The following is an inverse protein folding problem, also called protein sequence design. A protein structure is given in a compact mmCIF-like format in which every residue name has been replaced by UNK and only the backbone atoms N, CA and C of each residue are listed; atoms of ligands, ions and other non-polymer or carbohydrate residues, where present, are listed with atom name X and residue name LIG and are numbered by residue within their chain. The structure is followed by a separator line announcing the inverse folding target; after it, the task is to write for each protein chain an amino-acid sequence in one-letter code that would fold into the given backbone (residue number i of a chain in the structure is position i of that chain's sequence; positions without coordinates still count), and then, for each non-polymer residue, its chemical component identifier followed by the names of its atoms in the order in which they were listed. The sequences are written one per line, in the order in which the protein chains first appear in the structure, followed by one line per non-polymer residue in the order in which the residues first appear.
data_IF_059225512126
#
_entry.id   IF_059225512126
#
_cell.length_a   1.000
_cell.length_b   1.000
_cell.length_c   1.000
_cell.angle_alpha   90.00
_cell.angle_beta   90.00
_cell.angle_gamma   90.00
#
_symmetry.space_group_name_H-M   'P 1'
#
loop_
_entity.id
_entity.type
_entity.pdbx_description
1 polymer ?
#
# COMPACT_ATOMS: atom_id res chain seq x y z
N UNK A 1 -36.49 -36.67 -31.70
CA UNK A 1 -36.21 -35.25 -31.86
C UNK A 1 -35.49 -34.33 -30.68
N UNK A 2 -34.22 -34.37 -30.83
CA UNK A 2 -33.14 -33.57 -29.94
C UNK A 2 -33.26 -32.27 -29.91
N UNK A 3 -33.73 -31.10 -29.25
CA UNK A 3 -33.85 -29.59 -29.62
C UNK A 3 -32.41 -29.03 -28.74
N UNK A 4 -31.79 -28.59 -29.42
CA UNK A 4 -30.64 -28.07 -28.74
C UNK A 4 -31.13 -26.77 -28.56
N UNK A 5 -30.87 -26.02 -27.06
CA UNK A 5 -31.19 -24.65 -26.46
C UNK A 5 -29.62 -24.51 -26.30
N UNK A 6 -29.09 -23.15 -27.16
CA UNK A 6 -28.19 -22.10 -26.84
C UNK A 6 -28.81 -20.73 -26.69
N UNK A 7 -27.93 -20.00 -24.74
CA UNK A 7 -28.73 -19.11 -24.41
C UNK A 7 -27.60 -18.18 -25.00
N UNK A 8 -28.26 -17.14 -25.85
CA UNK A 8 -28.14 -16.12 -26.60
C UNK A 8 -27.39 -14.81 -25.41
N UNK A 9 -25.82 -14.66 -25.89
CA UNK A 9 -25.18 -13.37 -25.06
C UNK A 9 -25.56 -12.11 -25.53
N UNK A 10 -26.58 -11.39 -24.47
CA UNK A 10 -26.55 -9.89 -24.74
C UNK A 10 -25.31 -8.80 -24.05
N UNK A 11 -24.75 -8.52 -25.39
CA UNK A 11 -24.01 -7.54 -24.95
C UNK A 11 -24.54 -6.04 -24.83
N UNK A 12 -24.30 -5.40 -23.43
CA UNK A 12 -24.53 -4.10 -23.43
C UNK A 12 -23.45 -3.20 -23.65
N UNK A 13 -23.76 -2.68 -24.69
CA UNK A 13 -22.65 -0.85 -24.65
C UNK A 13 -22.74 0.00 -23.47
N UNK A 14 -21.41 -0.03 -22.99
CA UNK A 14 -21.61 0.97 -22.17
C UNK A 14 -20.76 2.12 -22.85
N UNK A 15 -21.32 3.77 -23.09
CA UNK A 15 -20.52 5.15 -23.32
C UNK A 15 -19.85 5.79 -22.55
N UNK A 16 -18.79 5.59 -22.68
CA UNK A 16 -18.25 7.18 -21.65
C UNK A 16 -17.88 7.80 -22.36
N UNK A 17 -18.49 9.02 -22.06
CA UNK A 17 -18.56 10.30 -22.26
C UNK A 17 -17.17 10.66 -21.52
N UNK A 18 -16.05 11.20 -22.22
CA UNK A 18 -15.42 12.12 -21.84
C UNK A 18 -15.48 13.92 -21.22
N UNK A 19 -15.83 14.19 -20.31
CA UNK A 19 -15.33 15.01 -20.36
C UNK A 19 -13.93 16.34 -19.86
N UNK A 20 -13.29 16.70 -20.44
CA UNK A 20 -11.93 17.16 -20.66
C UNK A 20 -12.42 18.96 -19.64
N UNK A 21 -11.49 18.49 -18.36
CA UNK A 21 -11.43 19.61 -17.56
C UNK A 21 -9.68 20.33 -17.55
N UNK A 22 -9.14 21.16 -18.07
CA UNK A 22 -8.30 21.73 -18.34
C UNK A 22 -7.44 22.25 -17.19
N UNK A 23 -5.98 21.53 -16.76
CA UNK A 23 -5.20 22.02 -16.25
C UNK A 23 -5.36 23.66 -16.26
N UNK A 24 -5.14 23.98 -14.86
CA UNK A 24 -4.67 25.08 -14.25
C UNK A 24 -3.46 25.28 -13.39
N UNK A 25 -2.21 24.82 -13.68
CA UNK A 25 -1.22 25.16 -12.77
C UNK A 25 -0.51 26.44 -12.87
N UNK A 26 0.04 27.18 -12.08
CA UNK A 26 0.95 27.81 -11.79
C UNK A 26 1.34 29.60 -12.13
N UNK A 27 1.63 30.39 -11.14
CA UNK A 27 1.81 31.33 -11.38
C UNK A 27 0.91 32.69 -9.97
N UNK A 28 1.58 32.71 -9.07
CA UNK A 28 1.43 33.78 -8.17
C UNK A 28 3.01 34.37 -7.72
N UNK A 29 3.81 34.99 -8.26
CA UNK A 29 5.17 35.89 -7.47
C UNK A 29 4.02 36.73 -6.65
N UNK A 30 4.77 37.21 -5.59
CA UNK A 30 4.13 38.67 -4.92
C UNK A 30 5.00 38.64 -3.72
N UNK A 31 6.39 39.19 -3.63
CA UNK A 31 6.86 39.93 -2.48
C UNK A 31 6.16 41.00 -2.46
N UNK A 32 6.52 41.85 -1.42
CA UNK A 32 7.99 41.60 -0.17
C UNK A 32 7.63 42.55 0.97
N UNK A 33 8.24 42.75 2.04
CA UNK A 33 8.33 43.90 3.30
C UNK A 33 8.13 43.19 4.46
N UNK A 34 9.30 43.09 5.18
CA UNK A 34 9.21 43.78 6.59
C UNK A 34 7.95 43.65 7.99
N UNK A 35 8.93 43.37 8.87
CA UNK A 35 8.83 43.46 10.37
C UNK A 35 8.12 44.34 10.80
N UNK A 36 7.67 44.16 11.52
CA UNK A 36 7.23 44.77 12.91
C UNK A 36 6.72 44.37 14.73
N UNK A 37 7.28 44.69 15.46
CA UNK A 37 6.66 43.83 17.01
C UNK A 37 5.90 44.43 17.81
N UNK A 38 5.80 43.47 18.99
CA UNK A 38 5.21 43.88 20.40
C UNK A 38 5.32 42.81 21.41
N UNK A 39 5.68 43.38 22.49
CA UNK A 39 5.14 43.57 23.62
C UNK A 39 4.70 42.02 24.61
N UNK A 40 5.54 42.11 25.47
CA UNK A 40 4.87 41.15 26.93
C UNK A 40 3.80 41.71 27.85
N UNK A 41 3.23 41.11 28.65
CA UNK A 41 4.14 40.57 30.08
C UNK A 41 3.59 39.32 30.49
N UNK A 42 4.07 38.91 31.64
CA UNK A 42 4.29 38.10 32.85
C UNK A 42 3.21 38.15 33.78
N UNK A 43 2.40 37.41 34.10
CA UNK A 43 1.72 37.12 35.20
C UNK A 43 1.68 35.99 35.75
N UNK A 44 2.28 35.49 36.78
CA UNK A 44 2.10 34.30 37.68
C UNK A 44 0.40 34.07 38.24
N UNK A 45 0.66 32.54 38.27
CA UNK A 45 -0.62 32.15 39.48
C UNK A 45 -0.31 30.42 39.01
N UNK A 46 0.41 29.83 40.62
CA UNK A 46 0.22 28.54 40.79
C UNK A 46 -1.36 28.81 41.80
N UNK A 47 -1.75 27.24 42.23
CA UNK A 47 -1.48 26.44 42.88
C UNK A 47 -1.78 24.97 42.45
N UNK A 48 -1.44 24.19 43.18
CA UNK A 48 -0.89 22.95 43.48
C UNK A 48 -2.24 21.99 43.88
N UNK A 49 -2.43 20.65 43.00
CA UNK A 49 -2.45 19.49 43.74
C UNK A 49 -2.18 18.21 42.57
N UNK A 50 -1.16 17.72 42.37
CA UNK A 50 -1.32 15.96 42.93
C UNK A 50 -2.02 14.94 42.11
N UNK A 51 -1.71 14.45 41.23
CA UNK A 51 -2.00 13.07 41.06
C UNK A 51 -0.61 12.24 40.27
N UNK A 52 0.01 11.64 41.09
CA UNK A 52 0.28 10.39 41.05
C UNK A 52 1.55 10.17 39.63
N UNK A 53 3.27 10.41 40.13
CA UNK A 53 3.65 9.08 39.41
C UNK A 53 4.31 7.96 39.76
N UNK A 54 3.72 7.65 38.55
CA UNK A 54 4.30 5.90 38.14
C UNK A 54 5.29 6.43 36.91
N UNK A 55 6.38 5.40 36.51
CA UNK A 55 7.47 6.24 35.64
C UNK A 55 7.35 5.00 34.47
N UNK A 56 7.44 5.52 33.29
CA UNK A 56 7.95 4.64 32.10
C UNK A 56 7.31 5.38 30.88
N UNK A 57 8.31 5.95 30.12
CA UNK A 57 9.45 6.09 29.85
C UNK A 57 9.60 4.87 28.54
N UNK A 58 9.29 5.60 28.01
CA UNK A 58 10.26 5.23 26.81
C UNK A 58 9.72 5.67 25.23
N UNK A 59 10.78 6.21 24.08
CA UNK A 59 10.61 6.99 22.75
C UNK A 59 9.83 6.49 21.66
N UNK A 60 9.93 7.77 20.67
CA UNK A 60 8.89 7.02 19.66
C UNK A 60 9.11 5.84 19.19
N UNK A 61 8.39 4.96 18.84
CA UNK A 61 8.69 3.68 18.51
C UNK A 61 8.62 3.89 17.25
N UNK A 62 10.00 3.06 16.75
CA UNK A 62 10.25 2.32 15.34
C UNK A 62 9.11 1.87 14.88
N UNK A 63 8.47 1.70 13.55
CA UNK A 63 7.58 0.67 12.99
C UNK A 63 7.83 -0.49 13.28
N UNK A 64 6.81 -1.05 14.46
CA UNK A 64 6.72 -2.18 14.87
C UNK A 64 5.95 -3.29 13.98
N UNK A 65 7.29 -4.15 13.49
CA UNK A 65 6.63 -4.99 12.97
C UNK A 65 5.44 -5.90 13.35
N UNK A 66 4.50 -5.57 12.27
CA UNK A 66 2.88 -6.16 12.19
C UNK A 66 3.00 -7.41 13.26
N UNK A 67 2.26 -7.19 14.40
CA UNK A 67 2.17 -8.65 15.72
C UNK A 67 1.14 -9.34 14.76
N UNK A 68 1.23 -10.76 14.51
CA UNK A 68 0.44 -11.43 13.69
C UNK A 68 -1.10 -11.44 14.26
N UNK A 69 -1.37 -11.01 15.78
CA UNK A 69 -2.55 -11.23 16.09
C UNK A 69 -2.98 -10.15 17.30
N UNK A 70 -2.56 -8.69 16.27
CA UNK A 70 -3.08 -7.45 16.99
C UNK A 70 -4.75 -7.18 17.32
N UNK A 71 -4.88 -7.53 18.65
CA UNK A 71 -6.20 -6.98 18.84
C UNK A 71 -6.69 -5.43 18.02
N UNK A 72 -7.72 -6.02 17.09
CA UNK A 72 -8.50 -4.31 16.96
C UNK A 72 -9.20 -3.91 18.04
N UNK A 73 -8.73 -2.80 18.19
CA UNK A 73 -8.89 -1.51 19.07
C UNK A 73 -10.31 -0.89 18.78
N UNK A 74 -11.31 -0.89 20.09
CA UNK A 74 -12.76 -0.43 19.86
C UNK A 74 -13.52 0.33 19.19
N UNK A 75 -14.17 0.33 18.18
CA UNK A 75 -14.12 1.55 17.29
C UNK A 75 -13.16 1.33 15.89
N UNK A 76 -11.82 1.12 16.01
CA UNK A 76 -10.78 1.47 15.04
C UNK A 76 -11.18 0.39 14.08
N UNK A 77 -10.68 1.03 12.51
CA UNK A 77 -10.31 -0.31 11.21
C UNK A 77 -9.36 -0.76 11.55
N UNK A 78 -8.34 -1.87 10.88
CA UNK A 78 -7.56 -2.72 10.89
C UNK A 78 -6.60 -2.03 9.95
N UNK A 79 -7.37 -1.57 9.05
CA UNK A 79 -6.09 -0.47 8.02
C UNK A 79 -5.66 0.71 8.59
N UNK A 80 -6.22 1.37 9.66
CA UNK A 80 -5.86 2.62 10.51
C UNK A 80 -4.33 2.12 11.61
N UNK A 81 -4.39 0.62 12.12
CA UNK A 81 -3.43 0.26 12.66
C UNK A 81 -2.06 -0.83 12.32
N UNK A 82 -2.80 -0.88 11.16
CA UNK A 82 -1.54 -1.61 10.23
C UNK A 82 -1.88 -1.44 9.17
N UNK A 83 -0.32 -1.97 8.46
CA UNK A 83 -0.03 -0.82 7.10
C UNK A 83 -0.33 -2.77 6.01
N UNK A 84 -1.16 -2.79 5.06
CA UNK A 84 -1.90 -3.41 4.49
C UNK A 84 -1.19 -3.07 2.81
N UNK A 85 -0.49 -2.18 2.72
CA UNK A 85 0.43 -2.18 1.22
C UNK A 85 0.62 -3.58 0.43
N UNK A 86 0.24 -3.74 -0.55
CA UNK A 86 0.48 -4.75 -1.41
C UNK A 86 -0.22 -6.11 -0.60
N UNK A 87 -1.39 -5.97 0.38
CA UNK A 87 -2.13 -6.89 0.33
C UNK A 87 -3.11 -6.88 -0.59
N UNK A 88 -3.63 -8.28 -1.51
CA UNK A 88 -4.19 -8.44 -2.36
C UNK A 88 -5.64 -7.93 -1.87
N UNK A 89 -6.36 -8.93 -0.47
CA UNK A 89 -7.66 -8.30 -0.06
C UNK A 89 -8.06 -7.11 0.16
N UNK A 90 -9.30 -6.48 -0.48
CA UNK A 90 -9.70 -5.14 -0.13
C UNK A 90 -9.39 -5.22 1.40
N UNK A 91 -9.44 -3.33 1.82
CA UNK A 91 -9.63 -3.21 3.01
C UNK A 91 -10.38 -3.18 3.68
N UNK A 92 -12.11 -3.07 3.02
CA UNK A 92 -13.57 -3.48 3.46
C UNK A 92 -13.45 -4.79 3.90
N UNK A 93 -12.65 -6.19 3.71
CA UNK A 93 -12.29 -7.08 3.95
C UNK A 93 -12.10 -7.53 4.90
N UNK A 94 -10.78 -6.83 4.87
CA UNK A 94 -9.84 -7.11 6.03
C UNK A 94 -10.55 -6.26 7.62
N UNK A 95 -11.07 -5.23 6.86
CA UNK A 95 -11.84 -4.35 8.30
C UNK A 95 -12.77 -5.20 8.99
N UNK A 96 -13.55 -5.83 7.61
CA UNK A 96 -14.97 -6.93 8.54
C UNK A 96 -14.49 -7.91 9.04
N UNK A 97 -12.75 -8.96 8.76
CA UNK A 97 -12.45 -9.90 9.28
C UNK A 97 -12.04 -9.73 10.78
N UNK A 98 -11.50 -8.33 10.72
CA UNK A 98 -11.36 -7.50 12.05
C UNK A 98 -12.43 -7.24 13.05
N UNK A 99 -13.49 -6.97 12.56
CA UNK A 99 -14.86 -6.46 13.37
C UNK A 99 -15.34 -7.83 13.87
N UNK A 100 -15.36 -9.10 12.74
CA UNK A 100 -15.42 -10.45 13.10
C UNK A 100 -14.92 -11.48 14.08
N UNK A 101 -13.53 -10.84 14.03
CA UNK A 101 -13.12 -11.69 14.93
C UNK A 101 -12.18 -10.34 16.41
N UNK A 102 -12.20 -9.73 16.30
CA UNK A 102 -12.09 -8.94 17.32
C UNK A 102 -10.60 -8.58 16.97
N UNK A 103 -9.43 -9.36 16.28
CA UNK A 103 -8.44 -8.81 15.95
C UNK A 103 -8.21 -8.64 14.29
N UNK A 104 -6.89 -7.74 14.13
CA UNK A 104 -6.54 -7.57 13.06
C UNK A 104 -5.83 -8.71 11.98
N UNK A 105 -6.02 -9.41 10.78
CA UNK A 105 -5.65 -10.27 10.33
C UNK A 105 -3.74 -9.82 9.88
N UNK A 106 -2.91 -10.55 9.77
CA UNK A 106 -1.60 -10.46 9.02
C UNK A 106 -1.83 -10.01 7.93
N UNK A 107 -1.39 -8.95 7.55
CA UNK A 107 -1.27 -8.27 5.81
C UNK A 107 -0.69 -9.62 4.77
N UNK A 108 -1.51 -10.12 3.95
CA UNK A 108 -1.16 -11.17 3.09
C UNK A 108 -0.46 -10.23 1.80
N UNK A 109 1.06 -10.68 1.75
CA UNK A 109 2.14 -10.43 0.63
C UNK A 109 1.09 -11.65 -0.45
N UNK A 110 0.79 -10.13 -1.58
CA UNK A 110 0.22 -10.44 -2.88
C UNK A 110 0.95 -11.28 -3.74
N UNK A 111 1.22 -12.74 -3.10
CA UNK A 111 1.19 -13.95 -4.13
C UNK A 111 3.05 -13.74 -3.50
N UNK A 112 3.61 -14.87 -3.51
CA UNK A 112 5.26 -15.26 -3.19
C UNK A 112 5.24 -14.69 -4.77
N UNK A 113 6.30 -13.76 -5.24
CA UNK A 113 6.84 -13.52 -6.91
C UNK A 113 7.18 -14.54 -7.02
N UNK A 114 6.44 -15.14 -8.33
CA UNK A 114 7.00 -16.73 -8.69
C UNK A 114 8.00 -16.47 -10.00
N UNK A 115 8.94 -17.29 -9.41
CA UNK A 115 10.02 -17.23 -9.94
C UNK A 115 11.46 -17.11 -8.94
N UNK A 116 12.58 -16.86 -9.43
CA UNK A 116 13.44 -17.06 -8.74
C UNK A 116 14.28 -15.75 -7.98
N UNK A 117 14.78 -15.59 -7.12
CA UNK A 117 14.74 -13.98 -6.73
C UNK A 117 16.23 -13.72 -7.59
N UNK A 118 15.98 -12.13 -7.89
CA UNK A 118 17.06 -11.67 -8.61
C UNK A 118 18.54 -11.45 -8.11
N UNK A 119 19.30 -12.05 -8.16
CA UNK A 119 20.81 -11.20 -7.98
C UNK A 119 21.08 -9.25 -8.42
N UNK A 120 21.46 -9.09 -7.02
CA UNK A 120 22.04 -7.83 -7.20
C UNK A 120 23.05 -7.60 -8.90
N UNK A 121 22.91 -6.90 -9.44
CA UNK A 121 23.80 -6.68 -10.99
C UNK A 121 23.99 -7.86 -12.03
N UNK A 122 23.06 -8.85 -11.68
CA UNK A 122 22.81 -10.07 -12.01
C UNK A 122 21.24 -9.85 -13.33
N UNK A 123 22.13 -10.42 -14.53
CA UNK A 123 20.70 -10.50 -15.58
C UNK A 123 19.99 -12.08 -15.25
N UNK A 124 19.06 -11.43 -15.56
CA UNK A 124 18.01 -13.17 -15.05
C UNK A 124 18.59 -14.13 -16.07
N UNK A 125 18.41 -13.91 -17.32
CA UNK A 125 18.86 -14.55 -18.32
C UNK A 125 20.14 -15.50 -17.89
N UNK A 126 21.64 -14.65 -16.70
CA UNK A 126 22.50 -15.43 -16.56
C UNK A 126 22.69 -15.93 -15.32
N UNK A 127 21.32 -15.68 -14.64
CA UNK A 127 20.69 -16.32 -13.10
C UNK A 127 20.07 -17.83 -13.48
N UNK A 128 18.80 -17.65 -14.56
CA UNK A 128 18.31 -19.35 -14.86
C UNK A 128 18.64 -19.37 -16.25
N UNK A 129 18.44 -20.63 -16.57
CA UNK A 129 18.09 -21.00 -18.11
C UNK A 129 16.82 -21.01 -18.64
N UNK A 130 16.91 -20.17 -19.84
CA UNK A 130 15.44 -19.15 -20.24
C UNK A 130 15.55 -20.44 -21.88
N UNK A 131 16.55 -21.62 -21.67
CA UNK A 131 16.30 -22.35 -23.42
C UNK A 131 14.88 -22.90 -23.71
N UNK A 132 14.24 -22.21 -24.62
CA UNK A 132 12.74 -22.55 -25.33
C UNK A 132 12.19 -22.12 -24.43
N UNK A 133 12.13 -20.55 -23.86
CA UNK A 133 11.36 -19.97 -23.44
C UNK A 133 11.00 -18.42 -24.50
N UNK A 134 9.55 -18.62 -25.09
CA UNK A 134 9.46 -17.60 -25.88
C UNK A 134 9.16 -16.52 -25.97
N UNK A 135 9.58 -16.01 -25.02
CA UNK A 135 9.66 -14.87 -24.56
C UNK A 135 11.67 -13.86 -24.59
N UNK A 136 11.38 -12.63 -25.30
CA UNK A 136 12.88 -12.74 -25.52
C UNK A 136 13.68 -11.94 -24.15
N UNK A 137 14.49 -12.56 -24.10
CA UNK A 137 15.93 -12.35 -22.98
C UNK A 137 15.50 -10.87 -22.32
N UNK A 138 15.86 -10.25 -23.29
CA UNK A 138 15.62 -8.30 -22.83
C UNK A 138 13.95 -7.84 -22.31
N UNK A 139 13.07 -9.04 -22.70
CA UNK A 139 11.87 -8.61 -21.50
C UNK A 139 11.83 -9.17 -20.42
N UNK A 140 12.57 -10.68 -20.48
CA UNK A 140 12.55 -11.78 -19.27
C UNK A 140 13.47 -10.89 -18.30
N UNK A 141 14.77 -10.33 -18.68
CA UNK A 141 15.81 -9.30 -17.61
C UNK A 141 15.02 -8.09 -17.59
N UNK A 142 14.15 -7.43 -18.24
CA UNK A 142 13.05 -6.55 -17.34
C UNK A 142 12.14 -6.78 -16.53
N UNK A 143 11.46 -7.61 -16.82
CA UNK A 143 10.54 -8.72 -15.63
C UNK A 143 11.45 -8.52 -14.38
N UNK A 144 12.68 -9.49 -14.47
CA UNK A 144 13.17 -9.16 -13.23
C UNK A 144 14.06 -7.89 -12.90
N UNK A 145 14.23 -6.79 -13.16
CA UNK A 145 14.15 -5.63 -12.71
C UNK A 145 13.51 -4.48 -11.96
N UNK A 146 12.62 -5.17 -12.56
CA UNK A 146 11.22 -4.40 -12.01
C UNK A 146 10.80 -5.36 -11.18
N UNK A 147 10.74 -6.58 -10.91
CA UNK A 147 9.59 -7.02 -9.69
C UNK A 147 11.25 -7.47 -8.73
N UNK A 148 11.97 -7.51 -9.18
CA UNK A 148 12.81 -7.94 -8.30
C UNK A 148 12.88 -9.59 -8.42
N UNK A 149 12.43 -10.04 -9.03
CA UNK A 149 12.39 -11.40 -9.06
C UNK A 149 12.80 -11.88 -10.39
N UNK A 150 13.45 -13.37 -10.97
CA UNK A 150 13.50 -13.72 -12.24
C UNK A 150 12.22 -14.72 -12.93
N UNK A 151 11.25 -14.17 -13.59
CA UNK A 151 10.38 -15.26 -14.16
C UNK A 151 10.67 -16.92 -14.18
N UNK A 152 9.43 -17.64 -13.64
CA UNK A 152 9.91 -19.02 -14.32
C UNK A 152 9.94 -19.07 -15.63
N UNK A 153 10.89 -19.73 -16.41
CA UNK A 153 10.84 -19.97 -17.63
C UNK A 153 9.35 -20.86 -18.31
N UNK A 154 9.18 -20.00 -19.37
CA UNK A 154 7.48 -21.10 -20.39
C UNK A 154 8.29 -21.94 -21.07
N UNK A 155 7.50 -22.75 -21.35
CA UNK A 155 7.72 -23.72 -22.22
C UNK A 155 6.43 -23.38 -22.93
N UNK A 156 7.00 -24.19 -24.66
CA UNK A 156 6.34 -23.64 -26.41
C UNK A 156 5.12 -24.56 -25.93
#
# INVERSE_FOLDING_TARGET
MTARKTPMLALAAVALGLALTACGNGGDGGGPYDALASGSPTATASPTADEETTTGGTSPDAPKASDPDRAKGEGEKCTDQVNYAGDPRPNAEINSIGEETGTCPEPQSGGTPSGTPKQDGVKCTDQVNYAGDPRPNAEINSIGEETGTCPPAQDK
#
